data_IF_164422647545
#
_entry.id   IF_164422647545
#
_cell.length_a   1.000
_cell.length_b   1.000
_cell.length_c   1.000
_cell.angle_alpha   90.00
_cell.angle_beta   90.00
_cell.angle_gamma   90.00
#
_symmetry.space_group_name_H-M   'P 1'
#
loop_
_entity.id
_entity.type
_entity.pdbx_description
1 polymer ?
#
# COMPACT_ATOMS: atom_id res chain seq x y z
N UNK A 1 0.49 -15.95 -28.34
CA UNK A 1 2.11 -16.68 -28.21
C UNK A 1 1.48 -17.77 -26.89
N UNK A 2 1.13 -19.05 -26.63
CA UNK A 2 1.42 -19.66 -25.69
C UNK A 2 2.43 -20.03 -24.86
N UNK A 3 2.47 -19.45 -23.84
CA UNK A 3 3.33 -19.23 -22.86
C UNK A 3 3.59 -20.69 -22.10
N UNK A 4 4.52 -21.74 -21.83
CA UNK A 4 4.45 -22.86 -21.30
C UNK A 4 4.66 -22.92 -20.08
N UNK A 5 3.56 -21.72 -19.41
CA UNK A 5 3.65 -21.86 -17.93
C UNK A 5 2.40 -22.81 -17.39
N UNK A 6 3.05 -23.51 -16.68
CA UNK A 6 2.36 -24.16 -15.80
C UNK A 6 1.92 -23.82 -14.32
N UNK A 7 0.81 -23.13 -14.60
CA UNK A 7 -0.05 -22.61 -13.18
C UNK A 7 -1.11 -23.33 -12.51
N UNK A 8 0.06 -23.44 -11.01
CA UNK A 8 -0.98 -24.28 -10.04
C UNK A 8 -1.48 -23.00 -9.21
N UNK A 9 -2.86 -23.82 -9.76
CA UNK A 9 -3.92 -22.76 -8.44
C UNK A 9 -4.30 -23.21 -7.08
N UNK A 10 -3.83 -22.70 -6.10
CA UNK A 10 -3.94 -22.98 -4.65
C UNK A 10 -5.48 -22.46 -3.93
N UNK A 11 -6.23 -22.74 -4.30
CA UNK A 11 -7.61 -22.29 -3.20
C UNK A 11 -7.45 -22.09 -1.21
N UNK A 12 -7.32 -21.15 -0.69
CA UNK A 12 -7.63 -20.86 0.44
C UNK A 12 -8.48 -20.05 1.03
N UNK A 13 -9.91 -21.06 1.61
CA UNK A 13 -11.01 -20.14 2.06
C UNK A 13 -10.62 -19.66 3.64
N UNK A 14 -10.91 -18.36 3.54
CA UNK A 14 -10.97 -17.90 4.78
C UNK A 14 -12.74 -17.80 5.02
N UNK A 15 -12.78 -18.33 6.56
CA UNK A 15 -14.11 -18.13 7.49
C UNK A 15 -14.79 -16.71 7.33
N UNK A 16 -15.85 -16.10 7.09
CA UNK A 16 -16.21 -15.33 7.00
C UNK A 16 -17.03 -14.86 8.10
N UNK A 17 -16.94 -15.30 9.31
CA UNK A 17 -17.69 -15.26 10.72
C UNK A 17 -16.35 -14.07 11.53
N UNK A 18 -15.07 -13.93 10.77
CA UNK A 18 -14.65 -12.96 11.41
C UNK A 18 -14.19 -11.52 10.52
N UNK A 19 -14.95 -10.95 11.60
CA UNK A 19 -14.03 -9.36 10.70
C UNK A 19 -12.60 -9.07 10.39
N UNK A 20 -12.43 -9.96 9.25
CA UNK A 20 -10.66 -10.27 9.02
C UNK A 20 -10.64 -9.08 7.97
N UNK A 21 -9.19 -8.09 7.89
CA UNK A 21 -8.97 -7.45 7.02
C UNK A 21 -7.94 -7.97 5.91
N UNK A 22 -7.59 -6.98 5.23
CA UNK A 22 -6.63 -7.35 3.93
C UNK A 22 -5.37 -8.08 5.11
N UNK A 23 -4.66 -7.85 5.95
CA UNK A 23 -3.70 -7.77 6.73
C UNK A 23 -3.65 -8.84 7.59
N UNK A 24 -4.95 -9.32 8.17
CA UNK A 24 -5.09 -10.40 8.59
C UNK A 24 -5.25 -11.97 7.77
N UNK A 25 -5.95 -11.56 6.68
CA UNK A 25 -6.25 -12.55 5.36
C UNK A 25 -4.74 -13.13 4.88
N UNK A 26 -3.67 -12.07 4.81
CA UNK A 26 -2.44 -12.38 4.56
C UNK A 26 -1.68 -13.30 5.54
N UNK A 27 -1.79 -12.50 6.98
CA UNK A 27 -1.64 -13.40 8.20
C UNK A 27 -1.83 -15.11 8.02
N UNK A 28 -2.93 -15.08 7.57
CA UNK A 28 -3.74 -16.72 7.82
C UNK A 28 -3.08 -17.36 6.86
N UNK A 29 -2.52 -16.98 5.91
CA UNK A 29 -2.01 -17.81 4.64
C UNK A 29 -0.17 -17.53 4.06
N UNK A 30 0.70 -16.89 5.28
CA UNK A 30 1.49 -16.26 5.41
C UNK A 30 2.36 -17.46 5.61
N UNK A 31 2.09 -18.85 6.32
CA UNK A 31 3.35 -19.94 5.99
C UNK A 31 3.06 -20.99 4.35
N UNK A 32 2.09 -20.20 3.45
CA UNK A 32 2.52 -21.00 2.20
C UNK A 32 2.66 -19.97 1.33
N UNK A 33 3.29 -18.57 1.75
CA UNK A 33 4.23 -17.79 1.18
C UNK A 33 5.68 -17.90 1.26
N UNK A 34 5.91 -18.52 0.80
CA UNK A 34 7.63 -18.69 0.64
C UNK A 34 8.30 -17.12 -0.26
N UNK A 35 8.16 -16.78 -0.91
CA UNK A 35 8.56 -15.63 -1.90
C UNK A 35 7.66 -14.04 -1.19
N UNK A 36 8.45 -13.49 -2.46
CA UNK A 36 7.95 -11.87 -2.15
C UNK A 36 6.20 -12.18 -2.86
N UNK A 37 5.23 -11.12 -2.63
CA UNK A 37 4.43 -11.60 -3.30
C UNK A 37 3.28 -10.06 -4.03
N UNK A 38 2.66 -10.48 -5.03
CA UNK A 38 1.70 -9.69 -5.29
C UNK A 38 0.31 -9.57 -4.92
N UNK A 39 0.09 -8.61 -4.27
CA UNK A 39 -1.88 -8.97 -3.63
C UNK A 39 -2.78 -8.20 -4.72
N UNK A 40 -3.21 -8.27 -4.97
CA UNK A 40 -4.28 -7.42 -6.18
C UNK A 40 -5.56 -8.06 -5.53
N UNK A 41 -6.31 -6.87 -5.19
CA UNK A 41 -8.08 -6.92 -5.13
C UNK A 41 -8.72 -7.49 -6.14
N UNK A 42 -9.93 -7.92 -5.95
CA UNK A 42 -10.77 -9.06 -6.54
C UNK A 42 -11.74 -7.66 -7.68
N UNK A 43 -11.47 -6.44 -7.20
CA UNK A 43 -12.42 -5.17 -7.84
C UNK A 43 -11.46 -4.19 -9.13
N UNK A 44 -10.44 -5.02 -8.84
CA UNK A 44 -8.94 -4.11 -9.80
C UNK A 44 -8.87 -4.68 -11.23
N UNK A 45 -9.67 -3.27 -11.52
CA UNK A 45 -9.85 -3.67 -13.31
C UNK A 45 -9.31 -2.19 -13.84
N UNK A 46 -8.18 -2.56 -14.65
CA UNK A 46 -7.10 -1.65 -15.29
C UNK A 46 -6.65 -2.04 -16.62
N UNK A 47 -6.35 -1.29 -17.84
CA UNK A 47 -5.84 -1.64 -18.75
C UNK A 47 -3.93 -1.62 -18.95
N UNK A 48 -3.81 -0.85 -17.07
CA UNK A 48 -2.41 -0.90 -17.16
C UNK A 48 -1.08 -1.90 -16.33
N UNK A 49 -0.63 -2.15 -17.39
CA UNK A 49 0.46 -3.48 -17.44
C UNK A 49 1.15 -3.64 -15.75
N UNK A 50 1.29 -4.32 -15.24
CA UNK A 50 2.00 -5.09 -13.86
C UNK A 50 2.97 -5.42 -14.25
N UNK A 51 3.67 -4.78 -15.22
CA UNK A 51 5.30 -5.37 -15.93
C UNK A 51 6.17 -4.36 -14.83
N UNK A 52 4.95 -2.96 -15.12
CA UNK A 52 5.85 -1.65 -15.08
C UNK A 52 6.29 -1.57 -13.22
N UNK A 53 5.25 -1.93 -12.43
CA UNK A 53 4.96 -1.93 -11.01
C UNK A 53 6.22 -3.04 -10.26
N UNK A 54 6.30 -4.22 -11.18
CA UNK A 54 7.17 -5.62 -10.92
C UNK A 54 8.70 -5.19 -11.23
N UNK A 55 8.67 -4.16 -12.26
CA UNK A 55 10.18 -3.36 -12.61
C UNK A 55 10.17 -2.23 -11.61
N UNK A 56 9.77 -1.86 -11.12
CA UNK A 56 10.01 -0.47 -9.98
C UNK A 56 10.12 -1.34 -9.02
N UNK A 57 9.37 -2.09 -8.25
CA UNK A 57 9.63 -3.25 -7.00
C UNK A 57 11.19 -3.65 -7.39
N UNK A 58 11.75 -3.97 -8.52
CA UNK A 58 12.99 -5.21 -8.50
C UNK A 58 14.10 -3.94 -8.90
N UNK A 59 13.92 -2.84 -9.44
CA UNK A 59 14.78 -1.67 -9.86
C UNK A 59 15.21 -0.98 -8.43
N UNK A 60 14.04 -1.06 -7.32
CA UNK A 60 14.52 -0.02 -6.46
C UNK A 60 14.57 -0.88 -5.12
N UNK A 61 15.19 -2.40 -5.10
CA UNK A 61 14.73 -3.55 -4.16
C UNK A 61 13.69 -3.11 -3.00
N UNK A 62 12.53 -2.57 -3.74
CA UNK A 62 11.97 -1.90 -2.58
C UNK A 62 11.12 -3.05 -1.88
N UNK A 63 10.95 -2.99 -0.54
CA UNK A 63 10.23 -3.49 0.28
C UNK A 63 8.69 -3.37 0.40
N UNK A 64 8.30 -2.67 -0.23
CA UNK A 64 6.93 -2.34 -0.52
C UNK A 64 6.65 -1.83 -2.14
N UNK A 65 5.86 -1.96 -2.93
CA UNK A 65 5.66 -0.98 -4.15
C UNK A 65 3.97 -1.14 -3.91
N UNK A 66 3.44 -0.06 -4.01
CA UNK A 66 1.69 0.30 -4.40
C UNK A 66 1.51 0.90 -5.65
N UNK A 67 0.66 0.47 -6.53
CA UNK A 67 0.37 1.61 -7.89
C UNK A 67 -1.13 2.42 -7.33
N UNK A 68 -0.70 3.56 -7.93
CA UNK A 68 -1.59 4.62 -7.80
C UNK A 68 -2.38 4.75 -8.86
N UNK A 69 -3.34 5.15 -9.24
CA UNK A 69 -4.52 5.39 -10.69
C UNK A 69 -4.73 6.74 -11.02
N UNK A 70 -4.85 7.30 -11.67
CA UNK A 70 -5.60 8.62 -11.50
C UNK A 70 -7.04 7.84 -12.05
N UNK A 71 -8.06 8.38 -11.22
CA UNK A 71 -9.48 8.44 -11.53
C UNK A 71 -9.56 8.63 -13.32
N UNK A 72 -10.52 7.80 -14.00
CA UNK A 72 -10.78 8.09 -15.08
C UNK A 72 -11.81 9.48 -15.09
N UNK A 73 -11.51 10.05 -15.74
CA UNK A 73 -12.48 11.43 -15.96
C UNK A 73 -14.06 10.79 -16.50
N UNK A 74 -14.75 10.35 -14.79
CA UNK A 74 -16.41 10.50 -15.83
C UNK A 74 -16.64 11.38 -16.25
N UNK A 75 -16.90 11.22 -17.36
CA UNK A 75 -17.67 12.65 -18.36
C UNK A 75 -18.81 12.66 -17.52
N UNK A 76 -19.46 14.05 -17.59
CA UNK A 76 -20.89 14.42 -16.48
C UNK A 76 -21.56 13.82 -16.92
N UNK A 77 -21.83 12.20 -16.37
CA UNK A 77 -23.49 11.78 -16.70
C UNK A 77 -24.21 11.90 -15.61
N UNK A 78 -24.79 12.71 -16.12
CA UNK A 78 -25.91 13.36 -15.28
C UNK A 78 -26.98 12.28 -15.47
N UNK A 79 -27.02 11.96 -14.14
CA UNK A 79 -27.73 10.69 -13.68
C UNK A 79 -29.51 11.75 -13.26
N UNK A 80 -30.57 11.23 -13.48
CA UNK A 80 -31.26 11.77 -12.86
C UNK A 80 -31.69 11.22 -11.90
N UNK A 81 -32.23 11.54 -10.75
CA UNK A 81 -32.15 11.32 -9.38
C UNK A 81 -31.57 12.26 -8.61
N UNK A 82 -32.20 11.83 -6.81
CA UNK A 82 -31.82 13.19 -5.64
C UNK A 82 -30.20 13.23 -5.78
N UNK A 83 -29.80 14.18 -6.07
CA UNK A 83 -27.96 14.36 -5.76
C UNK A 83 -27.62 13.83 -4.07
N UNK A 84 -27.66 12.38 -4.68
CA UNK A 84 -26.54 11.79 -3.05
C UNK A 84 -25.00 12.17 -3.42
N UNK A 85 -25.20 13.06 -2.48
CA UNK A 85 -23.48 13.31 -1.89
C UNK A 85 -22.43 12.07 -1.44
N UNK A 86 -22.32 10.58 -2.35
CA UNK A 86 -21.42 10.37 -2.26
C UNK A 86 -20.06 10.88 -1.89
N UNK A 87 -19.94 11.40 -0.87
CA UNK A 87 -18.61 12.08 -0.78
C UNK A 87 -17.37 11.00 -0.90
N UNK A 88 -16.72 10.83 -2.56
CA UNK A 88 -15.47 9.85 -2.54
C UNK A 88 -14.83 9.99 -1.72
N UNK A 89 -14.25 9.07 -0.69
CA UNK A 89 -13.23 9.07 0.36
C UNK A 89 -11.92 9.21 -0.40
N UNK A 90 -11.16 10.34 -0.39
CA UNK A 90 -10.10 10.70 -0.89
C UNK A 90 -8.74 10.72 -0.01
N UNK A 91 -7.73 10.06 -0.86
CA UNK A 91 -6.61 9.92 0.18
C UNK A 91 -5.51 10.93 -0.28
N UNK A 92 -5.00 11.35 0.88
CA UNK A 92 -3.56 12.46 0.46
C UNK A 92 -2.21 11.23 0.68
N UNK A 93 -1.89 11.69 -0.91
CA UNK A 93 -0.51 10.72 -1.31
C UNK A 93 0.92 11.77 -1.45
N UNK A 94 1.19 11.65 -0.80
CA UNK A 94 3.02 12.32 -1.02
C UNK A 94 3.71 11.08 -1.38
N UNK A 95 4.62 11.44 -2.46
CA UNK A 95 5.29 11.13 -3.54
C UNK A 95 6.90 11.86 -3.67
N UNK A 96 7.84 11.65 -2.86
CA UNK A 96 9.06 11.83 -3.15
C UNK A 96 9.44 12.19 -5.09
N UNK A 97 9.58 13.36 -5.40
CA UNK A 97 9.75 12.90 -7.35
C UNK A 97 10.69 12.41 -7.56
N UNK A 98 11.77 12.69 -6.49
CA UNK A 98 13.14 12.37 -7.17
C UNK A 98 13.42 10.54 -6.67
N UNK A 99 13.23 10.63 -6.01
CA UNK A 99 13.08 8.80 -5.23
C UNK A 99 11.75 8.39 -5.49
N UNK A 100 11.09 8.54 -6.27
CA UNK A 100 9.55 7.80 -6.59
C UNK A 100 9.16 6.99 -5.31
N UNK A 101 9.67 7.49 -4.17
CA UNK A 101 9.11 6.79 -3.05
C UNK A 101 8.01 7.26 -2.29
N UNK A 102 7.20 6.80 -1.92
CA UNK A 102 6.13 7.07 -1.17
C UNK A 102 6.39 7.55 -0.02
N UNK A 103 5.90 9.13 0.81
CA UNK A 103 6.22 8.95 1.97
C UNK A 103 5.64 10.06 3.02
N UNK A 104 4.36 9.94 2.43
CA UNK A 104 2.89 10.33 2.74
C UNK A 104 1.82 9.73 2.24
N UNK A 105 1.07 8.85 3.25
CA UNK A 105 -0.42 8.00 3.33
C UNK A 105 -1.37 8.28 4.43
N UNK A 106 -2.29 9.00 3.99
CA UNK A 106 -3.68 9.42 5.02
C UNK A 106 -4.59 9.19 4.19
N UNK A 107 -5.68 9.13 4.75
CA UNK A 107 -7.35 9.70 4.51
C UNK A 107 -7.83 11.05 4.87
N UNK A 108 -8.18 11.56 3.67
CA UNK A 108 -8.72 12.93 3.84
C UNK A 108 -9.71 13.17 4.76
N UNK A 109 -10.39 11.92 5.34
CA UNK A 109 -11.49 11.83 6.24
C UNK A 109 -10.34 12.35 7.88
N UNK A 110 -9.34 11.62 7.59
CA UNK A 110 -8.55 11.74 9.03
C UNK A 110 -8.08 13.04 9.57
N UNK A 111 -8.14 14.13 8.26
CA UNK A 111 -8.23 15.27 8.61
C UNK A 111 -8.98 16.83 8.55
N UNK A 112 -9.31 17.49 9.54
CA UNK A 112 -10.46 18.42 9.59
C UNK A 112 -10.08 19.76 8.34
N UNK A 113 -9.37 20.41 8.76
CA UNK A 113 -8.97 21.88 8.50
C UNK A 113 -7.46 21.62 8.10
N UNK A 114 -6.59 21.29 8.65
CA UNK A 114 -5.53 21.53 8.27
C UNK A 114 -4.44 19.66 8.24
N UNK A 115 -3.35 19.55 7.44
CA UNK A 115 -2.63 19.04 7.55
C UNK A 115 -1.09 18.97 8.14
N UNK A 116 -0.93 18.14 9.47
CA UNK A 116 0.33 18.09 9.85
C UNK A 116 1.56 17.16 9.37
N UNK A 117 2.59 17.79 8.87
CA UNK A 117 3.54 17.29 8.34
C UNK A 117 4.77 16.92 9.03
N UNK A 118 5.44 15.65 9.67
CA UNK A 118 6.24 15.55 10.15
C UNK A 118 7.56 16.29 9.45
N UNK A 119 8.17 17.53 10.55
CA UNK A 119 9.32 18.08 10.01
C UNK A 119 10.84 17.34 9.51
N UNK A 120 10.52 15.99 10.27
CA UNK A 120 11.78 15.30 9.68
C UNK A 120 11.16 14.58 7.92
N UNK A 121 10.06 14.68 7.51
CA UNK A 121 9.54 14.33 6.33
C UNK A 121 10.31 15.29 5.39
N UNK A 122 10.41 16.40 5.76
CA UNK A 122 10.88 17.76 5.51
C UNK A 122 12.22 18.16 4.79
N UNK A 123 12.75 17.39 6.06
CA UNK A 123 14.76 17.52 6.06
C UNK A 123 15.56 16.45 5.14
N UNK A 124 14.57 15.21 5.53
CA UNK A 124 14.82 14.42 4.65
C UNK A 124 14.68 14.32 2.91
N UNK A 125 13.33 14.46 2.67
CA UNK A 125 13.50 14.71 1.13
C UNK A 125 13.15 16.21 0.65
N UNK A 126 13.45 16.91 -0.42
CA UNK A 126 13.14 18.29 -0.16
C UNK A 126 12.17 18.65 -1.54
N UNK A 127 12.15 17.20 -2.12
CA UNK A 127 10.82 17.83 -3.45
C UNK A 127 9.92 16.94 -3.27
N UNK A 128 8.44 17.14 -2.49
CA UNK A 128 7.36 16.31 -2.26
C UNK A 128 6.60 16.66 -3.08
N UNK A 129 5.98 15.67 -3.65
CA UNK A 129 4.39 16.24 -3.86
C UNK A 129 3.11 15.42 -3.87
N UNK A 130 2.36 16.22 -3.27
CA UNK A 130 1.45 15.83 -2.28
C UNK A 130 -0.17 15.55 -3.66
N UNK A 131 -0.48 14.54 -3.70
CA UNK A 131 -1.59 14.24 -4.63
C UNK A 131 -3.11 13.91 -3.62
N UNK A 132 -4.39 14.83 -4.18
CA UNK A 132 -5.35 14.56 -3.68
C UNK A 132 -6.64 13.73 -4.33
N UNK A 133 -6.03 13.37 -5.76
CA UNK A 133 -7.00 13.13 -6.64
C UNK A 133 -6.22 11.63 -7.48
N UNK A 134 -5.29 10.86 -6.79
CA UNK A 134 -4.62 9.73 -6.94
C UNK A 134 -5.71 8.92 -6.14
N UNK A 135 -5.84 7.53 -6.91
CA UNK A 135 -6.66 6.58 -6.23
C UNK A 135 -6.00 5.47 -6.15
N UNK A 136 -5.88 4.18 -5.00
CA UNK A 136 -5.40 3.38 -4.80
C UNK A 136 -5.89 2.29 -4.88
N UNK A 137 -5.32 1.68 -5.87
CA UNK A 137 -5.61 0.65 -6.84
C UNK A 137 -5.77 -0.90 -6.27
N UNK A 138 -5.56 -0.41 -4.76
CA UNK A 138 -5.14 -1.89 -4.06
C UNK A 138 -4.53 -3.21 -4.47
N UNK A 139 -3.29 -2.67 -5.67
CA UNK A 139 -2.31 -3.33 -6.20
C UNK A 139 -1.31 -3.23 -5.75
N UNK A 140 -0.58 -4.30 -4.69
CA UNK A 140 0.75 -4.19 -3.67
C UNK A 140 1.69 -5.18 -4.37
N UNK A 141 2.87 -5.03 -4.03
CA UNK A 141 4.35 -5.99 -3.93
C UNK A 141 4.63 -5.83 -3.09
N UNK A 142 4.77 -7.03 -2.31
CA UNK A 142 5.56 -7.22 -0.86
C UNK A 142 6.75 -8.37 -0.78
N UNK A 143 8.05 -7.82 -0.35
CA UNK A 143 8.89 -8.72 0.64
C UNK A 143 8.53 -9.71 0.99
N UNK A 144 8.85 -10.72 0.80
CA UNK A 144 8.48 -12.03 2.09
C UNK A 144 8.71 -11.53 3.68
N UNK A 145 9.90 -10.75 3.63
CA UNK A 145 10.38 -10.32 4.99
C UNK A 145 8.93 -9.44 5.71
N UNK A 146 8.36 -9.04 4.96
CA UNK A 146 7.54 -7.72 5.23
C UNK A 146 6.05 -8.79 5.47
N UNK A 147 5.62 -9.89 5.15
CA UNK A 147 5.02 -10.40 5.21
C UNK A 147 5.41 -11.80 6.38
N UNK A 148 6.42 -11.92 6.96
CA UNK A 148 6.73 -12.56 8.47
C UNK A 148 6.54 -11.34 9.52
N UNK A 149 6.74 -10.06 8.94
CA UNK A 149 6.78 -8.62 10.02
C UNK A 149 5.01 -8.58 10.02
N UNK A 150 4.20 -9.08 8.97
CA UNK A 150 3.07 -8.93 9.34
C UNK A 150 2.65 -9.99 10.66
N UNK A 151 3.39 -10.80 10.32
CA UNK A 151 2.91 -12.40 11.38
C UNK A 151 3.32 -12.01 12.51
N UNK A 152 4.44 -11.36 12.56
CA UNK A 152 4.95 -11.21 14.18
C UNK A 152 4.17 -9.86 14.88
N UNK A 153 3.29 -8.89 14.21
CA UNK A 153 2.70 -8.03 14.69
C UNK A 153 0.95 -8.32 14.36
N UNK A 154 0.39 -8.08 15.31
CA UNK A 154 -0.76 -8.79 15.20
C UNK A 154 -2.18 -7.21 15.11
N UNK A 155 -1.55 -6.17 15.42
CA UNK A 155 -1.97 -4.78 15.27
C UNK A 155 -2.71 -4.77 13.95
N UNK A 156 -2.36 -4.89 12.98
CA UNK A 156 -2.45 -4.35 11.39
C UNK A 156 -3.59 -5.73 11.21
N UNK A 157 -5.11 -4.67 10.90
CA UNK A 157 -5.71 -5.23 9.90
C UNK A 157 -6.41 -4.71 8.23
N UNK A 158 -5.36 -3.86 8.11
CA UNK A 158 -5.73 -3.43 6.54
C UNK A 158 -4.03 -3.36 6.20
N UNK A 159 -3.99 -3.58 4.84
CA UNK A 159 -3.16 -3.58 3.94
C UNK A 159 -2.70 -1.63 4.15
N UNK A 160 -3.73 -1.11 3.22
CA UNK A 160 -3.74 0.57 3.49
C UNK A 160 -3.93 1.23 4.12
N UNK A 161 -4.83 0.32 5.14
CA UNK A 161 -5.23 2.04 6.19
C UNK A 161 -3.94 1.79 7.48
N UNK A 162 -3.80 0.44 7.53
CA UNK A 162 -2.39 0.65 8.67
C UNK A 162 -0.81 0.22 8.57
N UNK A 163 -0.74 -1.04 7.88
CA UNK A 163 0.62 -1.35 7.25
C UNK A 163 0.94 -0.61 6.61
N UNK A 164 0.51 0.45 5.25
CA UNK A 164 1.28 0.94 4.45
C UNK A 164 1.91 2.58 5.42
N UNK A 165 0.92 2.97 6.14
CA UNK A 165 1.16 3.87 6.80
C UNK A 165 2.59 4.12 7.86
N UNK A 166 2.35 2.16 8.50
CA UNK A 166 3.34 2.30 9.40
C UNK A 166 4.90 1.58 8.89
N UNK A 167 4.69 1.51 7.65
CA UNK A 167 5.83 1.21 7.35
C UNK A 167 7.07 2.50 6.56
N UNK A 168 5.68 3.67 6.08
CA UNK A 168 6.14 4.86 6.05
C UNK A 168 6.68 5.58 6.76
N UNK A 169 6.34 5.78 8.18
CA UNK A 169 6.18 5.94 9.33
C UNK A 169 8.06 5.69 9.92
N UNK A 170 8.26 4.57 9.76
CA UNK A 170 9.28 4.02 10.03
C UNK A 170 10.39 4.30 9.48
N UNK A 171 9.98 4.50 7.93
CA UNK A 171 10.66 4.84 6.96
C UNK A 171 11.67 6.68 7.22
N UNK A 172 10.91 7.04 7.74
CA UNK A 172 11.16 8.80 8.73
C UNK A 172 12.10 8.40 9.36
N UNK A 173 11.92 6.93 10.46
CA UNK A 173 12.37 6.99 11.54
C UNK A 173 13.83 6.62 11.43
N UNK A 174 14.84 7.32 12.55
CA UNK A 174 15.97 7.09 12.71
C UNK A 174 16.52 5.54 12.89
N UNK A 175 17.04 4.99 12.72
CA UNK A 175 17.42 3.53 13.07
C UNK A 175 17.84 3.69 14.86
N UNK A 176 17.11 2.89 15.40
CA UNK A 176 17.60 2.53 16.60
C UNK A 176 19.06 2.03 17.04
N UNK A 177 19.88 2.53 17.18
CA UNK A 177 21.24 2.15 17.02
C UNK A 177 21.21 1.36 18.63
N UNK A 178 21.09 -0.27 18.30
CA UNK A 178 21.54 -1.21 19.22
C UNK A 178 22.71 -0.82 20.17
N UNK A 179 23.04 -0.10 20.70
CA UNK A 179 23.98 -0.50 21.30
C UNK A 179 24.31 -1.79 22.30
N UNK A 180 25.22 -2.66 21.37
CA UNK A 180 25.64 -4.14 21.80
C UNK A 180 26.06 -3.68 23.25
N UNK A 181 25.77 -3.89 24.29
CA UNK A 181 26.39 -3.82 25.84
C UNK A 181 27.13 -4.88 25.43
N UNK A 182 28.82 -4.43 25.19
CA UNK A 182 29.59 -5.60 25.69
C UNK A 182 30.01 -5.39 27.53
N UNK A 183 29.00 -5.84 28.21
CA UNK A 183 29.52 -6.65 29.48
C UNK A 183 30.29 -7.76 29.67
N UNK A 184 31.65 -7.09 29.84
CA UNK A 184 32.39 -8.64 30.07
C UNK A 184 32.40 -9.28 31.32
#
# INVERSE_FOLDING_TARGET
>A
ERTDLDLKVDYVSINDNEDLGTADSLRLISDKLKSDVLVISCDFISDVSLKGILNTFRAHNASVTSLFLYPQQSENIIVPGPKSKYKTERDLIGIDEQTSRLVFLASASDFENELSLPTTLLKKHTNVKIYSNLIDSHVYVLKNWVIKYLKSEENFMSIKGELLPHIIKKQLSKPTVWHCCKTG
#
